data_IF_000509516318
#
_entry.id   IF_000509516318
#
_cell.length_a   1.000
_cell.length_b   1.000
_cell.length_c   1.000
_cell.angle_alpha   90.00
_cell.angle_beta   90.00
_cell.angle_gamma   90.00
#
_symmetry.space_group_name_H-M   'P 1'
#
loop_
_entity.id
_entity.type
_entity.pdbx_description
1 polymer ?
#
# COMPACT_ATOMS: atom_id res chain seq x y z
N UNK A 1 46.19 -9.51 -23.01
CA UNK A 1 44.72 -8.94 -22.28
C UNK A 1 43.96 -8.17 -23.78
N UNK A 2 43.18 -8.94 -24.28
CA UNK A 2 42.59 -8.09 -25.81
C UNK A 2 41.32 -7.01 -24.74
N UNK A 3 41.57 -5.25 -25.38
CA UNK A 3 40.92 -4.44 -24.87
C UNK A 3 39.36 -4.65 -24.82
N UNK A 4 38.66 -5.20 -24.13
CA UNK A 4 37.06 -5.67 -24.67
C UNK A 4 36.33 -4.14 -24.91
N UNK A 5 36.12 -4.23 -26.45
CA UNK A 5 35.59 -3.16 -27.20
C UNK A 5 34.52 -2.37 -26.25
N UNK A 6 34.10 -1.49 -26.47
CA UNK A 6 32.99 -0.97 -26.01
C UNK A 6 32.09 -0.89 -26.66
N UNK A 7 30.98 -1.47 -26.54
CA UNK A 7 29.58 -1.59 -27.03
C UNK A 7 28.48 -0.46 -26.90
N UNK A 8 28.61 0.07 -28.67
CA UNK A 8 27.87 1.18 -29.06
C UNK A 8 26.29 1.10 -29.32
N UNK A 9 25.59 1.62 -28.06
CA UNK A 9 24.23 1.64 -28.23
C UNK A 9 23.49 3.32 -28.57
N UNK A 10 22.90 3.43 -29.78
CA UNK A 10 22.84 4.16 -29.95
C UNK A 10 20.76 4.86 -30.25
N UNK A 11 20.94 5.62 -30.32
CA UNK A 11 19.40 6.19 -30.49
C UNK A 11 18.59 5.41 -31.85
N UNK A 12 17.47 4.50 -31.90
CA UNK A 12 17.90 3.84 -33.11
C UNK A 12 17.29 5.22 -33.98
N UNK A 13 16.91 6.03 -33.96
CA UNK A 13 16.22 6.80 -34.84
C UNK A 13 17.76 7.26 -35.79
N UNK A 14 18.61 7.70 -34.86
CA UNK A 14 20.19 8.19 -35.77
C UNK A 14 20.54 7.08 -36.29
N UNK A 15 20.50 5.35 -36.21
CA UNK A 15 21.11 4.27 -36.89
C UNK A 15 20.12 3.94 -38.22
N UNK A 16 18.96 4.39 -38.30
CA UNK A 16 18.22 4.26 -39.15
C UNK A 16 18.33 5.23 -40.19
N UNK A 17 18.65 6.79 -39.67
CA UNK A 17 19.38 7.65 -40.39
C UNK A 17 20.65 7.60 -41.41
N UNK A 18 21.18 7.20 -40.52
CA UNK A 18 22.58 6.53 -41.04
C UNK A 18 23.34 5.33 -41.61
N UNK A 19 22.03 4.38 -41.75
CA UNK A 19 22.56 3.08 -42.22
C UNK A 19 23.31 2.70 -41.78
N UNK A 20 23.71 2.58 -40.28
CA UNK A 20 24.40 1.47 -39.83
C UNK A 20 23.71 0.16 -39.33
N UNK A 21 24.68 -0.67 -39.62
CA UNK A 21 24.17 -2.17 -38.85
C UNK A 21 24.38 -2.33 -37.14
N UNK A 22 23.46 -2.72 -36.12
CA UNK A 22 23.99 -2.84 -35.21
C UNK A 22 24.71 -3.81 -34.85
N UNK A 23 25.18 -3.22 -33.48
CA UNK A 23 27.05 -4.00 -33.39
C UNK A 23 27.02 -5.73 -33.04
N UNK A 24 27.71 -6.21 -33.36
CA UNK A 24 27.49 -7.73 -33.24
C UNK A 24 27.86 -8.27 -31.59
N UNK A 25 28.13 -6.69 -30.62
CA UNK A 25 28.22 -7.64 -29.21
C UNK A 25 27.05 -7.77 -28.92
N UNK A 26 26.27 -6.40 -29.45
CA UNK A 26 24.79 -6.18 -28.48
C UNK A 26 23.97 -7.12 -29.46
N UNK A 27 23.92 -7.27 -30.80
CA UNK A 27 22.60 -8.68 -30.93
C UNK A 27 23.32 -10.05 -30.13
N UNK A 28 24.56 -10.02 -29.82
CA UNK A 28 24.77 -11.63 -28.94
C UNK A 28 24.27 -11.21 -27.83
N UNK A 29 24.45 -10.22 -27.08
CA UNK A 29 24.18 -10.14 -25.57
C UNK A 29 22.44 -10.10 -25.65
N UNK A 30 22.26 -9.65 -26.52
CA UNK A 30 20.63 -9.92 -27.18
C UNK A 30 19.88 -11.26 -26.54
N UNK A 31 20.18 -12.15 -27.73
CA UNK A 31 20.08 -13.45 -27.74
C UNK A 31 20.37 -14.05 -26.46
N UNK A 32 21.80 -13.64 -25.77
CA UNK A 32 21.74 -14.06 -24.37
C UNK A 32 20.56 -13.66 -23.23
N UNK A 33 19.97 -12.59 -23.60
CA UNK A 33 19.25 -12.55 -22.63
C UNK A 33 17.95 -12.65 -22.75
N UNK A 34 18.16 -13.52 -24.48
CA UNK A 34 16.45 -14.25 -24.11
C UNK A 34 16.64 -15.41 -23.73
N UNK A 35 18.06 -15.92 -24.61
CA UNK A 35 17.47 -17.89 -24.94
C UNK A 35 18.48 -18.39 -23.63
N UNK A 36 18.48 -19.64 -23.41
CA UNK A 36 19.33 -20.40 -22.79
C UNK A 36 20.62 -20.59 -23.69
N UNK A 37 21.72 -21.01 -22.45
CA UNK A 37 22.63 -21.43 -23.55
C UNK A 37 22.39 -22.70 -23.86
N UNK A 38 23.11 -23.35 -25.62
CA UNK A 38 22.76 -24.05 -26.39
C UNK A 38 22.61 -24.19 -27.92
N UNK A 39 22.20 -25.56 -28.69
CA UNK A 39 22.32 -25.46 -29.82
C UNK A 39 21.10 -24.51 -30.59
N UNK A 40 20.15 -23.83 -29.91
CA UNK A 40 19.21 -23.18 -30.44
C UNK A 40 20.09 -21.41 -30.57
N UNK A 41 20.63 -21.15 -28.88
CA UNK A 41 21.16 -19.64 -29.48
C UNK A 41 22.34 -19.78 -29.86
N UNK A 42 23.18 -21.06 -29.75
CA UNK A 42 24.29 -20.88 -30.99
C UNK A 42 24.38 -20.70 -32.50
N UNK A 43 23.00 -21.29 -32.63
CA UNK A 43 22.47 -21.00 -34.43
C UNK A 43 22.42 -19.93 -34.35
N UNK A 44 21.49 -18.87 -33.25
CA UNK A 44 20.70 -17.69 -33.26
C UNK A 44 21.87 -16.71 -33.73
N UNK A 45 23.01 -17.19 -32.65
CA UNK A 45 24.03 -16.33 -32.81
C UNK A 45 25.13 -16.09 -33.84
N UNK A 46 25.45 -17.72 -34.60
CA UNK A 46 25.35 -17.90 -35.93
C UNK A 46 24.94 -17.34 -36.94
N UNK A 47 23.38 -17.13 -37.37
CA UNK A 47 22.83 -16.85 -38.20
C UNK A 47 22.61 -15.13 -38.15
N UNK A 48 22.61 -14.35 -36.67
CA UNK A 48 22.16 -13.06 -36.81
C UNK A 48 23.66 -12.47 -35.78
N UNK A 49 24.34 -12.66 -35.89
CA UNK A 49 25.68 -12.66 -35.69
C UNK A 49 26.99 -12.71 -36.13
N UNK A 50 26.60 -13.43 -36.80
CA UNK A 50 27.77 -13.60 -37.91
C UNK A 50 28.56 -12.50 -38.84
N UNK A 51 29.50 -13.20 -39.42
CA UNK A 51 30.62 -11.84 -39.66
C UNK A 51 29.97 -11.21 -41.24
N UNK A 52 29.28 -11.74 -41.81
CA UNK A 52 27.56 -11.17 -42.61
C UNK A 52 26.24 -10.30 -42.16
N UNK A 53 26.17 -10.33 -41.16
CA UNK A 53 24.94 -10.13 -40.41
C UNK A 53 24.76 -8.55 -40.96
N UNK A 54 23.43 -8.63 -41.03
CA UNK A 54 23.09 -7.24 -42.01
C UNK A 54 21.95 -6.20 -41.32
N UNK A 55 21.67 -6.84 -39.91
CA UNK A 55 20.33 -6.58 -39.08
C UNK A 55 20.47 -5.09 -38.76
N UNK A 56 19.74 -4.20 -39.10
CA UNK A 56 20.16 -2.68 -39.12
C UNK A 56 18.83 -1.85 -38.03
N UNK A 57 18.11 -2.73 -37.02
CA UNK A 57 17.52 -2.02 -36.25
C UNK A 57 17.00 -3.42 -35.40
N UNK A 58 16.37 -2.75 -34.00
CA UNK A 58 16.06 -3.70 -32.80
C UNK A 58 14.84 -4.39 -33.72
N UNK A 59 13.97 -3.95 -34.58
CA UNK A 59 12.68 -4.15 -34.90
C UNK A 59 12.89 -5.84 -36.01
N UNK A 60 14.13 -5.39 -37.03
CA UNK A 60 14.64 -6.64 -37.90
C UNK A 60 15.38 -7.30 -37.41
N UNK A 61 16.29 -7.65 -35.77
CA UNK A 61 16.28 -8.17 -34.80
C UNK A 61 15.30 -9.22 -34.53
N UNK A 62 14.36 -8.72 -33.78
CA UNK A 62 12.96 -9.53 -33.77
C UNK A 62 12.29 -9.93 -34.48
N UNK A 63 12.18 -9.81 -36.02
CA UNK A 63 11.84 -10.28 -37.16
C UNK A 63 12.94 -11.27 -37.47
N UNK A 64 14.08 -11.64 -37.27
CA UNK A 64 14.97 -12.32 -37.68
C UNK A 64 14.94 -13.63 -36.85
N UNK A 65 14.57 -13.41 -35.75
CA UNK A 65 14.63 -14.63 -34.55
C UNK A 65 13.33 -14.83 -34.58
N UNK A 66 11.66 -14.19 -34.97
CA UNK A 66 10.57 -14.57 -35.21
C UNK A 66 10.74 -15.70 -36.88
N UNK A 67 11.51 -15.27 -37.46
CA UNK A 67 11.47 -15.79 -38.95
C UNK A 67 13.00 -17.52 -38.63
N UNK A 68 13.43 -17.20 -37.80
CA UNK A 68 14.47 -18.20 -37.01
C UNK A 68 13.28 -19.43 -37.10
N UNK A 69 12.70 -19.34 -35.77
CA UNK A 69 11.63 -20.29 -35.37
C UNK A 69 10.15 -20.98 -36.26
N UNK A 70 10.22 -19.38 -36.83
CA UNK A 70 9.08 -19.97 -37.97
C UNK A 70 9.57 -21.18 -39.05
N UNK A 71 10.95 -20.61 -39.77
CA UNK A 71 11.30 -21.57 -40.41
C UNK A 71 11.54 -23.03 -40.08
N UNK A 72 12.25 -23.09 -38.68
CA UNK A 72 12.82 -24.32 -37.93
C UNK A 72 11.75 -25.05 -37.30
N UNK A 73 10.81 -24.69 -36.90
CA UNK A 73 10.13 -25.28 -36.07
C UNK A 73 9.36 -26.46 -36.87
N UNK A 74 8.43 -25.76 -38.31
CA UNK A 74 7.79 -26.64 -39.09
C UNK A 74 8.81 -28.07 -39.47
N UNK A 75 10.00 -27.27 -39.93
CA UNK A 75 10.54 -28.79 -40.81
C UNK A 75 10.83 -29.64 -39.21
N UNK A 76 11.29 -28.92 -37.68
CA UNK A 76 11.20 -30.27 -36.82
C UNK A 76 9.93 -31.09 -36.94
N UNK A 77 8.91 -30.51 -36.84
CA UNK A 77 7.34 -31.38 -36.95
C UNK A 77 7.23 -31.76 -37.93
N UNK A 78 7.69 -31.84 -39.18
CA UNK A 78 7.62 -32.38 -39.90
C UNK A 78 8.06 -33.62 -40.35
N UNK A 79 9.38 -33.59 -40.41
CA UNK A 79 10.87 -34.55 -40.70
C UNK A 79 11.38 -35.40 -39.62
N UNK A 80 11.27 -35.04 -38.14
CA UNK A 80 11.86 -35.98 -37.05
C UNK A 80 10.76 -36.84 -36.93
N UNK A 81 11.77 -38.12 -36.68
CA UNK A 81 11.50 -39.59 -36.21
C UNK A 81 10.17 -39.04 -35.19
N UNK A 82 9.29 -40.67 -35.14
CA UNK A 82 8.18 -40.60 -34.05
C UNK A 82 8.88 -40.27 -32.50
N UNK A 83 8.52 -39.76 -31.10
CA UNK A 83 8.72 -39.66 -30.04
C UNK A 83 10.50 -38.52 -30.10
N UNK A 84 10.80 -38.34 -31.21
CA UNK A 84 11.98 -36.92 -30.87
C UNK A 84 11.94 -35.92 -31.29
N UNK A 85 10.97 -35.55 -30.98
CA UNK A 85 10.91 -34.24 -30.76
C UNK A 85 11.74 -33.48 -29.77
N UNK A 86 12.26 -32.36 -30.04
CA UNK A 86 13.01 -31.81 -28.92
C UNK A 86 11.92 -30.59 -28.26
N UNK A 87 11.99 -30.61 -26.85
CA UNK A 87 11.05 -29.46 -26.71
C UNK A 87 11.76 -27.80 -26.18
N UNK A 88 13.20 -28.04 -26.51
CA UNK A 88 14.04 -27.01 -26.23
C UNK A 88 13.54 -25.71 -27.13
N UNK A 89 13.37 -26.06 -28.49
CA UNK A 89 12.92 -25.54 -29.45
C UNK A 89 11.78 -24.54 -28.83
N UNK A 90 10.62 -25.41 -28.86
CA UNK A 90 9.39 -24.79 -28.30
C UNK A 90 9.84 -23.86 -26.94
N UNK A 91 10.77 -24.25 -25.88
CA UNK A 91 10.93 -22.94 -24.75
C UNK A 91 11.42 -21.82 -25.10
N UNK A 92 12.79 -22.08 -26.29
CA UNK A 92 13.13 -20.74 -26.51
C UNK A 92 12.25 -20.11 -27.26
N UNK A 93 11.28 -20.34 -28.17
CA UNK A 93 10.26 -19.88 -29.21
C UNK A 93 8.79 -18.95 -28.01
N UNK A 94 8.89 -19.75 -26.94
CA UNK A 94 8.07 -19.15 -25.57
C UNK A 94 9.13 -17.94 -24.86
N UNK A 95 10.09 -18.26 -24.76
CA UNK A 95 10.85 -17.31 -24.56
C UNK A 95 11.30 -15.80 -25.30
N UNK A 96 11.34 -16.41 -26.45
CA UNK A 96 10.95 -14.87 -27.23
C UNK A 96 9.55 -14.19 -27.14
N UNK A 97 8.75 -15.28 -27.39
CA UNK A 97 7.37 -14.40 -27.04
C UNK A 97 7.06 -13.65 -25.72
N UNK A 98 7.84 -13.88 -24.78
CA UNK A 98 7.52 -13.24 -23.26
C UNK A 98 8.04 -12.08 -23.55
N UNK A 99 9.57 -12.39 -23.77
CA UNK A 99 10.34 -11.42 -23.79
C UNK A 99 10.13 -10.07 -24.97
N UNK A 100 8.81 -10.67 -26.05
CA UNK A 100 8.78 -9.07 -26.88
C UNK A 100 7.61 -8.75 -26.35
N UNK A 101 6.54 -9.19 -25.47
CA UNK A 101 5.54 -8.77 -25.20
C UNK A 101 5.99 -7.62 -23.46
N UNK A 102 6.90 -8.01 -23.03
CA UNK A 102 7.77 -7.14 -22.06
C UNK A 102 8.19 -6.31 -22.60
N UNK A 103 9.42 -6.66 -24.01
CA UNK A 103 9.87 -5.52 -24.17
C UNK A 103 9.05 -4.49 -24.70
N UNK A 104 7.75 -4.61 -25.27
CA UNK A 104 7.11 -3.57 -25.88
C UNK A 104 6.33 -3.07 -24.45
N UNK A 105 5.90 -3.93 -23.60
CA UNK A 105 5.39 -2.72 -22.38
C UNK A 105 6.34 -2.23 -21.55
N UNK A 106 7.60 -2.39 -21.70
CA UNK A 106 8.72 -1.98 -20.83
C UNK A 106 8.82 -0.49 -21.96
N UNK A 107 9.22 -0.47 -23.19
CA UNK A 107 9.06 0.35 -24.30
C UNK A 107 8.05 1.59 -23.80
N UNK A 108 6.57 1.31 -23.55
CA UNK A 108 5.54 2.20 -23.19
C UNK A 108 5.13 2.52 -21.66
N UNK A 109 6.77 2.44 -20.93
CA UNK A 109 6.37 2.56 -19.57
C UNK A 109 6.14 3.73 -19.23
N UNK A 110 6.37 4.58 -19.51
CA UNK A 110 6.53 6.21 -19.52
C UNK A 110 5.70 6.92 -21.13
N UNK A 111 4.23 5.98 -21.76
CA UNK A 111 3.73 6.82 -22.52
C UNK A 111 2.53 7.37 -21.76
N UNK A 112 2.34 8.59 -21.85
CA UNK A 112 1.03 9.33 -21.83
C UNK A 112 -0.36 8.59 -22.00
N UNK A 113 0.01 8.29 -23.44
CA UNK A 113 -1.43 8.09 -23.90
C UNK A 113 -2.14 6.23 -23.30
N UNK A 114 -1.27 5.80 -22.66
CA UNK A 114 -1.43 4.12 -22.58
C UNK A 114 -1.49 4.35 -20.38
N UNK A 115 -2.36 5.63 -20.60
CA UNK A 115 -2.21 5.74 -18.10
C UNK A 115 -3.49 6.42 -18.59
N UNK A 116 -4.31 5.96 -17.57
CA UNK A 116 -5.76 6.83 -17.02
C UNK A 116 -5.11 8.07 -16.83
N UNK A 117 -4.31 8.15 -15.82
CA UNK A 117 -3.44 9.73 -15.29
C UNK A 117 -2.06 9.61 -15.90
N UNK A 118 -2.37 10.66 -16.71
CA UNK A 118 -0.90 11.08 -17.30
C UNK A 118 -0.10 11.63 -16.67
N UNK A 119 -1.09 12.36 -15.97
CA UNK A 119 0.08 13.15 -14.85
C UNK A 119 0.82 12.09 -13.77
N UNK A 120 0.63 10.87 -13.87
CA UNK A 120 1.18 10.49 -12.77
C UNK A 120 2.49 9.85 -13.19
N UNK A 121 3.02 9.66 -14.29
CA UNK A 121 4.22 9.23 -14.68
C UNK A 121 5.49 9.98 -14.34
N UNK A 122 5.20 11.37 -14.38
CA UNK A 122 6.96 12.11 -14.61
C UNK A 122 5.90 13.06 -12.80
N UNK A 123 7.39 13.31 -12.39
CA UNK A 123 7.42 14.05 -10.98
C UNK A 123 7.41 15.50 -11.68
N UNK A 124 6.33 16.33 -10.47
CA UNK A 124 5.33 17.52 -11.15
C UNK A 124 7.05 18.39 -10.21
N UNK A 125 7.36 19.44 -11.57
CA UNK A 125 8.30 20.35 -11.76
C UNK A 125 7.92 21.34 -12.35
N UNK A 126 7.51 22.50 -11.34
CA UNK A 126 7.15 23.89 -11.56
C UNK A 126 7.99 24.48 -13.08
N UNK A 127 8.99 24.55 -12.69
CA UNK A 127 10.39 24.89 -14.25
C UNK A 127 10.58 24.18 -15.08
N UNK A 128 9.68 22.93 -15.80
CA UNK A 128 9.83 22.68 -16.67
C UNK A 128 9.48 23.14 -17.48
N UNK A 129 10.13 23.10 -19.05
CA UNK A 129 10.21 24.93 -20.29
C UNK A 129 8.86 23.90 -21.21
N UNK A 130 8.31 22.86 -21.19
CA UNK A 130 7.52 22.28 -21.66
C UNK A 130 6.03 21.88 -20.89
N UNK A 131 6.32 21.36 -19.69
CA UNK A 131 4.87 20.53 -18.85
C UNK A 131 5.25 21.31 -17.75
N UNK A 132 5.10 22.57 -17.39
CA UNK A 132 5.65 23.04 -15.85
C UNK A 132 4.24 22.38 -15.01
N UNK A 133 4.21 21.49 -13.65
CA UNK A 133 3.27 21.00 -12.75
C UNK A 133 3.44 21.78 -11.08
N UNK A 134 2.75 21.92 -10.60
CA UNK A 134 2.91 22.21 -9.22
C UNK A 134 2.41 20.70 -8.49
N UNK A 135 3.41 20.13 -7.58
CA UNK A 135 3.25 19.62 -6.72
C UNK A 135 2.43 19.35 -5.46
N UNK A 136 2.06 20.71 -5.00
CA UNK A 136 1.12 21.07 -4.39
C UNK A 136 -0.48 21.42 -4.96
N UNK A 137 -0.65 21.54 -6.32
CA UNK A 137 -1.46 20.98 -7.15
C UNK A 137 -2.23 20.04 -7.55
N UNK A 138 -1.33 18.64 -7.12
CA UNK A 138 -1.46 17.17 -7.49
C UNK A 138 -2.20 16.61 -6.34
N UNK A 139 -2.89 16.02 -7.06
CA UNK A 139 -3.90 14.62 -6.15
C UNK A 139 -2.83 13.35 -6.96
N UNK A 140 -2.53 12.74 -5.89
CA UNK A 140 -1.65 11.69 -5.74
C UNK A 140 -2.55 10.00 -6.35
N UNK A 141 -3.43 10.37 -7.70
CA UNK A 141 -4.40 8.94 -7.34
C UNK A 141 -3.87 8.62 -9.02
N UNK A 142 -4.44 7.52 -9.06
CA UNK A 142 -4.43 6.52 -11.08
C UNK A 142 -5.99 6.73 -11.57
N UNK A 143 -6.79 6.23 -10.70
CA UNK A 143 -8.21 6.29 -11.04
C UNK A 143 -8.77 5.91 -10.29
N UNK A 144 -9.97 6.54 -10.74
CA UNK A 144 -11.65 6.68 -9.69
C UNK A 144 -12.04 5.40 -9.35
N UNK A 145 -12.03 5.11 -7.72
CA UNK A 145 -12.67 3.63 -8.01
C UNK A 145 -14.07 3.70 -7.32
N UNK A 146 -14.99 5.03 -7.12
CA UNK A 146 -16.19 5.20 -7.53
C UNK A 146 -16.73 4.10 -6.33
N UNK A 147 -16.35 3.70 -4.94
CA UNK A 147 -16.83 3.24 -4.12
C UNK A 147 -18.14 3.47 -3.19
N UNK A 148 -18.71 4.07 -2.97
CA UNK A 148 -19.56 4.82 -1.96
C UNK A 148 -19.95 5.82 -2.65
N UNK A 149 -21.17 6.03 -1.85
CA UNK A 149 -22.52 7.62 -2.09
C UNK A 149 -23.02 8.06 -0.61
N UNK A 150 -23.73 8.39 -0.73
CA UNK A 150 -23.84 9.44 1.20
C UNK A 150 -24.52 8.04 1.50
N UNK A 151 -25.54 7.66 0.99
CA UNK A 151 -26.24 6.29 1.46
C UNK A 151 -25.39 4.93 2.13
N UNK A 152 -23.91 4.89 1.37
CA UNK A 152 -23.72 3.61 1.84
C UNK A 152 -23.27 3.81 3.20
N UNK A 153 -23.52 2.59 3.93
CA UNK A 153 -22.83 2.81 5.20
C UNK A 153 -21.16 2.69 5.75
N UNK A 154 -20.41 3.69 6.09
CA UNK A 154 -19.39 3.65 6.62
C UNK A 154 -19.17 4.04 7.76
N UNK A 155 -17.65 2.96 8.08
CA UNK A 155 -17.04 2.96 9.29
C UNK A 155 -15.52 3.57 9.29
N UNK A 156 -14.94 4.11 10.03
CA UNK A 156 -13.72 4.34 10.38
C UNK A 156 -12.81 4.02 11.63
N UNK A 157 -11.95 3.60 11.68
CA UNK A 157 -10.95 3.57 12.81
C UNK A 157 -9.59 3.51 12.78
N UNK A 158 -8.89 4.31 13.79
CA UNK A 158 -7.39 4.94 13.59
C UNK A 158 -6.82 5.63 14.41
N UNK A 159 -5.87 6.37 13.98
CA UNK A 159 -5.19 7.51 14.87
C UNK A 159 -5.89 8.77 14.69
N UNK A 160 -5.55 9.33 15.52
CA UNK A 160 -6.39 11.26 15.29
C UNK A 160 -7.12 10.90 13.76
N UNK A 161 -6.52 11.14 13.04
CA UNK A 161 -6.86 11.23 11.23
C UNK A 161 -7.79 10.31 11.29
N UNK A 162 -8.58 9.30 11.48
CA UNK A 162 -9.49 8.55 11.83
C UNK A 162 -10.58 9.53 12.05
N UNK A 163 -10.65 9.99 12.99
CA UNK A 163 -11.43 10.92 14.22
C UNK A 163 -11.65 12.13 13.15
N UNK A 164 -10.75 12.67 12.07
CA UNK A 164 -11.48 13.86 11.34
C UNK A 164 -12.04 13.20 10.00
N UNK A 165 -11.70 11.89 9.33
CA UNK A 165 -12.85 11.19 8.74
C UNK A 165 -14.03 11.39 9.36
N UNK A 166 -13.89 10.58 10.40
CA UNK A 166 -15.56 10.42 11.04
C UNK A 166 -16.17 11.98 11.27
N UNK A 167 -15.60 12.82 11.55
CA UNK A 167 -16.56 14.40 11.51
C UNK A 167 -16.61 14.79 10.54
N UNK A 168 -15.85 14.46 9.13
CA UNK A 168 -16.25 15.34 7.89
C UNK A 168 -17.34 14.38 6.89
N UNK A 169 -17.21 13.23 7.87
CA UNK A 169 -18.15 12.39 7.53
C UNK A 169 -19.38 12.63 7.42
N UNK A 170 -19.80 13.17 8.61
CA UNK A 170 -20.92 13.54 9.75
C UNK A 170 -21.50 14.92 9.35
N UNK A 171 -20.34 15.81 9.26
CA UNK A 171 -20.66 17.35 8.76
C UNK A 171 -21.36 17.10 7.68
N UNK A 172 -20.71 16.48 6.58
CA UNK A 172 -21.28 16.22 4.84
C UNK A 172 -22.55 15.05 5.30
N UNK A 173 -23.07 14.41 6.58
CA UNK A 173 -24.22 13.77 6.08
C UNK A 173 -23.86 12.45 4.98
N UNK A 174 -23.10 12.11 5.09
CA UNK A 174 -22.74 10.46 4.72
C UNK A 174 -23.29 9.81 5.86
N UNK A 175 -23.59 8.40 5.36
CA UNK A 175 -24.03 7.01 6.46
C UNK A 175 -23.39 6.78 6.94
N UNK A 176 -22.22 7.37 7.94
CA UNK A 176 -21.87 7.21 8.94
C UNK A 176 -21.99 6.08 10.11
N UNK A 177 -21.56 5.29 10.25
CA UNK A 177 -22.22 3.97 11.56
C UNK A 177 -21.34 4.86 12.48
N UNK A 178 -22.70 5.07 13.71
CA UNK A 178 -22.24 5.29 15.30
C UNK A 178 -23.23 4.26 15.89
N UNK A 179 -22.58 3.20 16.49
CA UNK A 179 -23.04 2.51 17.74
C UNK A 179 -22.58 2.25 18.93
N UNK A 180 -21.98 3.80 19.02
CA UNK A 180 -21.73 4.02 20.79
C UNK A 180 -20.97 5.27 20.74
N UNK A 181 -21.68 6.31 21.16
CA UNK A 181 -21.48 7.60 21.14
C UNK A 181 -21.49 7.88 23.33
N UNK A 182 -21.28 9.08 23.92
CA UNK A 182 -21.36 9.59 24.78
C UNK A 182 -21.62 11.07 25.10
N UNK A 183 -22.25 11.75 26.04
CA UNK A 183 -22.64 12.87 25.99
C UNK A 183 -21.11 13.60 25.85
N UNK A 184 -19.74 13.11 26.43
CA UNK A 184 -18.44 14.07 26.42
C UNK A 184 -17.99 14.10 25.03
N UNK A 185 -18.20 12.96 24.13
CA UNK A 185 -18.21 12.95 22.76
C UNK A 185 -18.82 14.70 22.20
N UNK A 186 -19.51 14.92 22.45
CA UNK A 186 -21.04 15.86 21.83
C UNK A 186 -21.76 15.60 20.77
N UNK A 187 -22.48 15.97 20.04
CA UNK A 187 -23.29 16.03 18.62
C UNK A 187 -22.78 15.34 17.36
N UNK A 188 -21.46 15.01 17.34
CA UNK A 188 -20.89 14.19 16.41
C UNK A 188 -19.14 13.47 17.14
N UNK A 189 -19.40 12.08 17.47
CA UNK A 189 -18.47 10.83 17.81
C UNK A 189 -17.58 11.05 17.01
N UNK A 190 -16.10 10.96 16.81
CA UNK A 190 -15.09 10.93 16.49
C UNK A 190 -14.66 9.31 16.15
N UNK A 191 -15.74 8.49 16.34
CA UNK A 191 -15.40 6.98 16.36
C UNK A 191 -16.59 6.05 16.17
N UNK A 192 -17.18 5.08 15.44
CA UNK A 192 -18.44 3.94 15.18
C UNK A 192 -18.81 3.61 16.45
N UNK A 193 -17.84 3.03 17.25
CA UNK A 193 -18.06 2.30 18.61
C UNK A 193 -16.95 2.75 19.84
N UNK A 194 -16.49 4.43 20.09
CA UNK A 194 -15.89 5.02 20.66
C UNK A 194 -14.66 3.61 21.37
N UNK A 195 -14.41 2.89 19.74
CA UNK A 195 -13.10 2.24 20.22
C UNK A 195 -11.50 2.59 20.79
N UNK A 196 -11.63 4.31 21.37
CA UNK A 196 -10.30 4.54 21.52
C UNK A 196 -9.43 5.51 20.46
N UNK A 197 -8.09 5.53 20.55
CA UNK A 197 -7.27 5.78 19.14
C UNK A 197 -6.70 4.48 19.11
N UNK A 198 -6.52 4.03 17.96
CA UNK A 198 -5.88 2.77 16.98
C UNK A 198 -4.80 2.95 16.67
N UNK A 199 -3.65 2.95 17.17
CA UNK A 199 -2.13 2.87 15.94
C UNK A 199 -2.06 2.17 15.05
N UNK A 200 -1.58 0.83 16.06
CA UNK A 200 -1.13 -0.52 15.29
C UNK A 200 -1.55 -1.56 15.18
N UNK A 201 -1.34 -2.38 13.78
CA UNK A 201 -2.29 -3.39 13.46
C UNK A 201 -2.74 -4.58 14.49
N UNK A 202 -1.68 -4.60 15.30
CA UNK A 202 -2.66 -5.63 17.13
C UNK A 202 -3.97 -5.46 17.28
N UNK A 203 -3.52 -4.35 17.59
CA UNK A 203 -5.12 -2.91 18.05
C UNK A 203 -6.37 -3.14 17.28
N UNK A 204 -6.15 -3.18 15.51
CA UNK A 204 -7.07 -3.52 14.85
C UNK A 204 -7.41 -5.16 15.20
N UNK A 205 -6.31 -6.03 14.62
CA UNK A 205 -6.63 -7.55 14.94
C UNK A 205 -7.38 -7.96 16.35
N UNK A 206 -7.49 -7.46 17.46
CA UNK A 206 -7.42 -7.53 18.76
C UNK A 206 -9.42 -6.81 19.39
N UNK A 207 -10.05 -5.66 17.98
CA UNK A 207 -10.67 -5.13 17.99
C UNK A 207 -11.60 -6.17 17.25
N UNK A 208 -11.45 -6.74 16.01
CA UNK A 208 -12.40 -7.70 15.80
C UNK A 208 -12.46 -9.17 16.69
N UNK A 209 -11.19 -9.50 16.90
CA UNK A 209 -11.09 -10.73 17.44
C UNK A 209 -12.31 -10.66 18.80
N UNK A 210 -12.30 -9.40 20.12
CA UNK A 210 -12.51 -9.37 21.17
C UNK A 210 -14.61 -9.29 20.48
N UNK A 211 -14.23 -8.22 19.50
CA UNK A 211 -16.04 -7.89 18.81
C UNK A 211 -16.98 -9.61 18.84
N UNK A 212 -15.85 -10.70 17.99
CA UNK A 212 -16.44 -11.53 17.66
C UNK A 212 -16.22 -12.41 18.88
N UNK A 213 -15.75 -12.50 19.95
CA UNK A 213 -15.77 -13.04 21.04
C UNK A 213 -14.21 -14.46 20.73
N UNK A 214 -13.49 -13.79 20.01
CA UNK A 214 -12.59 -15.12 19.35
C UNK A 214 -11.40 -14.82 20.30
N UNK A 215 -11.22 -13.94 21.51
CA UNK A 215 -9.93 -13.73 22.16
C UNK A 215 -11.08 -12.90 23.48
N UNK A 216 -10.69 -13.19 24.34
CA UNK A 216 -10.55 -12.70 25.68
C UNK A 216 -9.34 -11.82 26.52
N UNK A 217 -9.98 -10.48 26.61
CA UNK A 217 -9.07 -9.45 26.76
C UNK A 217 -8.80 -9.54 28.20
N UNK A 218 -7.42 -9.10 29.02
CA UNK A 218 -7.18 -9.26 30.28
C UNK A 218 -8.05 -8.10 30.69
N UNK A 219 -8.61 -7.83 31.79
CA UNK A 219 -9.65 -7.07 32.61
C UNK A 219 -8.65 -6.06 33.44
N UNK A 220 -8.26 -4.95 32.54
CA UNK A 220 -7.29 -4.18 33.25
C UNK A 220 -7.85 -2.91 33.39
N UNK A 221 -7.23 -1.78 34.33
CA UNK A 221 -8.22 -1.04 34.19
C UNK A 221 -7.23 -0.04 35.32
N UNK A 222 -6.72 0.88 34.35
CA UNK A 222 -5.84 1.86 34.49
C UNK A 222 -6.01 3.29 35.12
N UNK A 223 -5.64 3.90 36.14
CA UNK A 223 -5.91 5.66 36.97
C UNK A 223 -4.82 6.25 36.29
N UNK A 224 -6.09 7.53 35.62
CA UNK A 224 -5.19 8.35 34.84
C UNK A 224 -5.18 9.54 35.72
N UNK A 225 -4.03 10.06 36.45
CA UNK A 225 -3.90 11.20 37.54
C UNK A 225 -3.61 12.35 36.85
N UNK A 226 -3.93 12.67 36.22
CA UNK A 226 -4.18 13.98 35.41
C UNK A 226 -5.40 14.36 35.38
N UNK A 227 -6.60 13.66 35.00
CA UNK A 227 -7.65 13.83 35.14
C UNK A 227 -8.59 13.13 36.52
N UNK A 228 -8.22 12.58 36.82
CA UNK A 228 -8.35 11.99 37.81
C UNK A 228 -9.69 10.86 37.38
N UNK A 229 -9.57 10.01 36.73
CA UNK A 229 -10.47 9.30 35.93
C UNK A 229 -9.95 7.76 35.47
N UNK A 230 -10.99 6.75 35.19
CA UNK A 230 -10.45 5.18 34.85
C UNK A 230 -10.61 5.13 33.60
N UNK A 231 -9.67 3.82 32.59
CA UNK A 231 -9.49 3.92 31.89
C UNK A 231 -8.96 2.44 31.64
N UNK A 232 -9.73 1.98 30.58
CA UNK A 232 -9.37 0.39 29.72
C UNK A 232 -7.66 0.50 28.62
N UNK A 233 -6.92 0.10 29.29
CA UNK A 233 -5.61 0.40 28.52
C UNK A 233 -5.55 -0.05 27.29
N UNK A 234 -6.45 -0.72 26.66
CA UNK A 234 -7.14 -1.64 25.70
C UNK A 234 -7.49 -0.53 24.75
N UNK A 235 -8.51 0.30 25.15
CA UNK A 235 -9.44 1.50 24.42
C UNK A 235 -8.63 3.03 25.00
N UNK A 236 -7.26 3.26 24.45
CA UNK A 236 -6.88 4.73 24.28
C UNK A 236 -8.06 5.82 24.77
N UNK A 237 -7.86 6.80 25.26
CA UNK A 237 -8.36 7.95 25.37
C UNK A 237 -10.07 7.92 25.62
N UNK A 238 -10.11 6.95 26.23
CA UNK A 238 -11.78 6.66 26.60
C UNK A 238 -11.65 6.65 28.38
N UNK A 239 -12.43 7.80 29.05
CA UNK A 239 -12.24 8.09 30.22
C UNK A 239 -13.43 7.48 31.25
N UNK A 240 -13.48 7.16 32.09
CA UNK A 240 -14.76 6.74 33.26
C UNK A 240 -14.53 7.25 34.23
N UNK A 241 -16.02 7.73 34.84
CA UNK A 241 -16.06 8.32 36.30
C UNK A 241 -15.48 6.77 37.03
N UNK A 242 -16.09 6.16 37.02
CA UNK A 242 -15.81 5.07 38.41
C UNK A 242 -15.62 3.42 37.46
N UNK A 243 -14.74 2.58 38.36
CA UNK A 243 -14.70 1.47 37.59
C UNK A 243 -15.69 0.57 36.84
N UNK A 244 -16.95 0.89 38.22
CA UNK A 244 -18.35 0.11 37.63
C UNK A 244 -19.17 0.41 36.45
N UNK A 245 -18.86 1.81 35.88
CA UNK A 245 -19.03 2.27 34.91
C UNK A 245 -18.38 1.70 33.26
N UNK A 246 -17.10 1.80 33.87
CA UNK A 246 -16.06 1.04 32.86
C UNK A 246 -16.61 -0.43 33.03
N UNK A 247 -16.74 -1.33 33.77
CA UNK A 247 -16.74 -2.43 33.37
C UNK A 247 -18.40 -2.58 32.85
N UNK A 248 -19.81 -1.99 33.66
CA UNK A 248 -21.01 -2.06 32.59
C UNK A 248 -20.91 -1.73 31.22
N UNK A 249 -19.56 -1.00 30.95
CA UNK A 249 -19.63 -0.15 29.40
C UNK A 249 -19.05 -1.34 28.74
N UNK A 250 -18.19 -2.69 29.34
CA UNK A 250 -17.48 -3.30 28.36
C UNK A 250 -18.22 -4.16 27.42
N UNK A 251 -19.47 -4.98 28.13
CA UNK A 251 -20.06 -5.59 27.17
C UNK A 251 -20.78 -5.11 25.93
N UNK A 252 -21.29 -3.82 26.75
CA UNK A 252 -22.08 -2.75 25.43
C UNK A 252 -21.36 -2.32 24.35
N UNK A 253 -20.07 -1.67 24.70
CA UNK A 253 -18.91 -1.30 23.81
C UNK A 253 -18.41 -2.75 22.87
N UNK A 254 -18.71 -3.84 23.29
CA UNK A 254 -18.07 -5.07 22.49
C UNK A 254 -19.54 -5.11 21.20
N UNK A 255 -20.29 -5.11 21.90
CA UNK A 255 -21.88 -5.36 20.84
C UNK A 255 -22.03 -3.92 20.08
N UNK A 256 -21.53 -3.32 20.41
CA UNK A 256 -21.41 -1.70 19.68
C UNK A 256 -20.46 -1.85 18.48
N UNK A 257 -19.30 -2.34 18.42
CA UNK A 257 -18.05 -2.73 17.78
C UNK A 257 -18.00 -3.71 17.28
N UNK A 258 -19.26 -4.74 16.96
CA UNK A 258 -19.87 -5.99 16.44
C UNK A 258 -20.69 -5.49 15.17
N UNK A 259 -21.64 -4.20 15.97
CA UNK A 259 -22.90 -3.99 14.68
C UNK A 259 -22.06 -2.97 14.05
N UNK A 260 -21.06 -2.35 14.71
CA UNK A 260 -20.36 -1.55 13.04
C UNK A 260 -19.72 -2.97 12.36
N UNK A 261 -19.05 -3.91 12.36
CA UNK A 261 -18.44 -4.94 11.53
C UNK A 261 -19.75 -5.69 10.57
N UNK A 262 -20.76 -5.95 11.29
CA UNK A 262 -21.73 -6.43 10.83
C UNK A 262 -22.00 -5.50 9.63
N UNK A 263 -22.59 -4.38 9.57
CA UNK A 263 -22.62 -2.90 8.98
C UNK A 263 -22.33 -2.13 7.82
N UNK A 264 -21.19 -2.03 8.22
CA UNK A 264 -20.60 -1.28 7.39
C UNK A 264 -20.10 -1.86 6.02
N UNK A 265 -20.90 -1.07 4.80
CA UNK A 265 -19.85 -1.56 3.66
C UNK A 265 -18.34 -1.13 3.37
N UNK A 266 -18.68 -0.12 3.77
CA UNK A 266 -16.97 0.44 3.25
C UNK A 266 -16.20 0.56 4.83
N UNK A 267 -15.05 0.04 5.26
CA UNK A 267 -14.68 0.14 6.16
C UNK A 267 -12.84 0.78 6.09
N UNK A 268 -12.98 2.28 6.80
CA UNK A 268 -11.61 2.93 6.93
C UNK A 268 -10.82 2.72 8.01
N UNK A 269 -9.56 1.93 7.47
CA UNK A 269 -8.30 1.95 8.54
C UNK A 269 -7.37 2.84 8.28
N UNK A 270 -6.54 3.68 9.44
CA UNK A 270 -5.71 4.56 9.22
C UNK A 270 -5.10 3.98 10.23
N UNK A 271 -3.70 3.37 9.67
CA UNK A 271 -2.25 3.10 10.34
C UNK A 271 -1.64 3.82 11.10
N UNK A 272 -1.67 4.52 12.60
CA UNK A 272 -0.56 5.22 13.09
C UNK A 272 0.71 4.86 12.97
N UNK A 273 1.21 4.05 13.63
CA UNK A 273 2.44 3.27 14.31
C UNK A 273 2.89 2.11 14.35
N UNK A 274 4.15 2.08 14.17
CA UNK A 274 4.61 0.76 14.02
C UNK A 274 5.39 0.27 15.46
N UNK A 275 5.07 0.74 16.45
CA UNK A 275 5.67 0.64 17.52
C UNK A 275 4.44 0.37 18.54
N UNK A 276 4.85 -0.39 19.55
CA UNK A 276 3.46 -0.50 20.38
C UNK A 276 3.79 -1.28 21.94
N UNK A 277 3.00 -1.58 22.72
CA UNK A 277 2.98 -1.86 23.92
C UNK A 277 2.45 -3.44 24.08
N UNK A 278 3.21 -4.32 24.22
CA UNK A 278 2.76 -5.29 24.38
C UNK A 278 2.54 -6.06 25.83
N UNK A 279 1.53 -6.61 26.32
CA UNK A 279 0.84 -6.99 27.42
C UNK A 279 1.79 -8.22 27.57
N UNK A 280 2.82 -8.55 28.41
CA UNK A 280 3.81 -9.80 28.80
C UNK A 280 2.95 -11.24 28.80
N UNK A 281 1.70 -11.37 29.54
CA UNK A 281 1.06 -12.50 29.50
C UNK A 281 0.44 -13.31 28.89
N UNK A 282 0.39 -12.28 27.72
CA UNK A 282 -0.66 -13.06 26.49
C UNK A 282 -0.80 -12.48 24.95
N UNK A 283 0.31 -11.79 25.14
CA UNK A 283 0.19 -11.13 24.04
C UNK A 283 -0.09 -10.22 23.40
N UNK A 284 -1.52 -9.50 24.35
CA UNK A 284 -2.52 -8.41 23.96
C UNK A 284 -1.53 -7.25 23.70
N UNK A 285 -1.79 -6.37 23.08
CA UNK A 285 -1.46 -4.86 22.45
C UNK A 285 -1.82 -3.78 23.30
N UNK A 286 -1.66 -2.98 24.16
CA UNK A 286 -1.65 -1.41 23.85
C UNK A 286 -1.29 -0.66 22.94
N UNK A 287 -1.98 0.46 22.60
CA UNK A 287 -1.22 1.27 21.63
C UNK A 287 -0.32 2.55 22.02
N UNK A 288 -0.27 3.00 23.57
CA UNK A 288 0.33 3.54 24.09
C UNK A 288 1.34 3.09 25.34
N UNK A 289 1.74 4.01 25.65
CA UNK A 289 2.63 3.41 27.00
C UNK A 289 1.71 3.49 28.31
N UNK A 290 1.71 2.40 29.22
CA UNK A 290 1.38 2.45 30.41
C UNK A 290 1.31 3.90 31.29
N UNK A 291 0.35 4.60 32.05
CA UNK A 291 0.22 5.51 32.99
C UNK A 291 0.89 5.57 34.22
N UNK A 292 0.92 4.63 34.82
CA UNK A 292 1.42 4.03 35.98
C UNK A 292 2.31 3.05 35.97
N UNK A 293 3.42 3.03 36.79
CA UNK A 293 4.04 2.12 37.15
C UNK A 293 4.01 0.73 37.20
N UNK A 294 2.98 0.50 37.83
CA UNK A 294 3.04 -0.80 38.47
C UNK A 294 1.78 -1.87 36.79
N UNK A 295 1.17 -0.59 36.06
CA UNK A 295 0.63 -1.10 34.81
C UNK A 295 1.90 -1.15 33.82
N UNK A 296 2.81 -0.64 33.91
CA UNK A 296 4.37 -0.85 32.70
C UNK A 296 4.97 -1.83 33.58
N UNK A 297 4.79 -2.61 34.23
CA UNK A 297 5.54 -3.35 34.71
C UNK A 297 5.03 -4.79 33.98
N UNK A 298 3.78 -4.61 33.27
CA UNK A 298 3.15 -5.64 32.55
C UNK A 298 3.37 -6.00 31.43
N UNK A 299 3.80 -4.23 30.71
CA UNK A 299 3.93 -3.84 29.35
C UNK A 299 5.64 -4.13 28.69
N UNK A 300 6.04 -4.56 27.93
CA UNK A 300 7.12 -4.32 26.95
C UNK A 300 6.43 -3.46 25.85
N UNK A 301 7.76 -2.68 25.65
CA UNK A 301 7.87 -2.13 24.25
C UNK A 301 8.35 -2.88 23.01
N UNK A 302 7.48 -2.89 22.15
CA UNK A 302 7.51 -3.89 21.01
C UNK A 302 7.64 -2.64 19.51
N UNK A 303 8.90 -2.70 18.59
CA UNK A 303 8.57 -2.61 16.99
C UNK A 303 8.30 -3.43 16.17
N UNK A 304 7.26 -3.44 15.30
CA UNK A 304 6.62 -4.20 14.53
C UNK A 304 7.80 -4.13 13.44
N UNK A 305 7.48 -5.67 12.90
CA UNK A 305 8.17 -5.49 11.52
C UNK A 305 6.77 -5.48 10.18
N UNK A 306 7.32 -5.28 9.12
CA UNK A 306 6.34 -5.51 8.24
C UNK A 306 5.11 -6.48 8.06
N UNK A 307 6.12 -7.86 8.22
CA UNK A 307 5.60 -8.99 8.23
C UNK A 307 4.40 -9.53 9.48
N UNK A 308 4.52 -8.73 10.35
CA UNK A 308 3.57 -9.02 11.99
C UNK A 308 2.54 -7.82 11.60
N UNK A 309 3.01 -6.80 11.06
CA UNK A 309 1.89 -5.83 10.89
C UNK A 309 0.62 -6.72 9.76
N UNK A 310 1.30 -7.36 8.73
CA UNK A 310 0.48 -7.56 7.52
C UNK A 310 -0.18 -8.73 7.96
N UNK A 311 0.45 -10.00 8.80
CA UNK A 311 -0.27 -11.15 9.03
C UNK A 311 -1.22 -10.28 10.16
N UNK A 312 -1.38 -9.21 10.84
CA UNK A 312 -2.80 -9.05 11.86
C UNK A 312 -4.15 -8.34 11.12
N UNK A 313 -3.10 -7.56 9.93
CA UNK A 313 -4.50 -6.99 8.97
C UNK A 313 -5.10 -7.77 8.20
N UNK A 314 -4.35 -9.63 7.48
CA UNK A 314 -4.65 -10.43 6.97
C UNK A 314 -5.72 -11.01 8.08
N UNK A 315 -5.43 -11.43 9.02
CA UNK A 315 -6.53 -12.07 10.24
C UNK A 315 -7.48 -11.22 10.23
N UNK A 316 -7.43 -9.89 10.46
CA UNK A 316 -8.78 -9.07 10.58
C UNK A 316 -8.86 -9.14 9.66
N UNK A 317 -8.91 -9.00 8.54
CA UNK A 317 -9.85 -8.84 7.37
C UNK A 317 -10.54 -10.33 7.32
N UNK A 318 -9.71 -11.11 7.43
CA UNK A 318 -10.33 -12.69 7.63
C UNK A 318 -11.87 -12.86 8.47
N UNK A 319 -11.48 -12.01 10.01
CA UNK A 319 -12.27 -12.28 10.80
C UNK A 319 -13.83 -11.72 10.25
N UNK A 320 -13.18 -10.04 9.59
CA UNK A 320 -14.34 -9.39 9.25
C UNK A 320 -15.38 -9.86 7.92
N UNK A 321 -14.49 -10.92 7.12
CA UNK A 321 -15.32 -11.36 6.27
C UNK A 321 -15.82 -12.55 6.26
N UNK A 322 -15.84 -13.17 7.60
CA UNK A 322 -16.36 -14.34 7.90
C UNK A 322 -18.11 -14.59 8.48
N UNK A 323 -18.22 -12.71 8.77
CA UNK A 323 -19.31 -12.11 9.19
C UNK A 323 -19.89 -10.91 8.54
N UNK A 324 -19.08 -10.50 7.29
CA UNK A 324 -19.83 -9.52 6.46
C UNK A 324 -18.23 -9.42 4.98
N UNK A 325 -19.01 -10.58 4.30
CA UNK A 325 -18.51 -10.90 3.11
C UNK A 325 -17.98 -9.92 2.48
N UNK A 326 -19.42 -9.09 1.77
CA UNK A 326 -19.27 -8.09 1.21
C UNK A 326 -18.54 -6.81 1.71
N UNK A 327 -17.62 -6.62 3.05
CA UNK A 327 -16.96 -5.42 3.31
C UNK A 327 -15.60 -4.86 2.15
N UNK A 328 -15.76 -4.03 2.13
CA UNK A 328 -14.97 -2.90 1.85
C UNK A 328 -14.18 -2.89 2.44
N UNK A 329 -12.25 -2.38 2.26
CA UNK A 329 -11.35 -1.46 3.04
C UNK A 329 -10.97 -0.67 2.58
N UNK A 330 -10.77 0.67 2.87
CA UNK A 330 -10.06 1.62 2.87
C UNK A 330 -8.80 2.02 3.45
N UNK A 331 -7.61 1.50 2.87
CA UNK A 331 -6.29 1.37 4.08
C UNK A 331 -5.83 3.14 3.92
N UNK A 332 -5.12 4.12 4.81
CA UNK A 332 -4.24 5.43 4.74
C UNK A 332 -3.26 4.65 6.10
N UNK A 333 -2.28 5.62 5.55
CA UNK A 333 -1.08 5.60 6.74
C UNK A 333 -1.65 7.31 7.18
N UNK A 334 -1.31 7.18 8.68
CA UNK A 334 -1.65 8.85 9.37
C UNK A 334 -0.28 9.53 8.89
N UNK A 335 -0.62 10.74 8.28
CA UNK A 335 0.58 11.67 8.65
C UNK A 335 0.74 11.90 9.81
N UNK A 336 0.22 12.21 10.97
CA UNK A 336 0.36 13.05 12.04
C UNK A 336 1.80 11.89 12.39
N UNK A 337 2.80 12.87 13.05
CA UNK A 337 4.65 12.06 13.23
C UNK A 337 4.41 11.86 14.74
N UNK A 338 5.06 10.32 15.30
CA UNK A 338 4.99 10.17 16.76
C UNK A 338 5.60 11.37 17.50
N UNK A 339 4.75 11.17 19.05
CA UNK A 339 4.79 11.83 20.35
C UNK A 339 6.63 11.76 21.15
N UNK A 340 6.21 10.14 20.85
CA UNK A 340 7.45 9.59 21.21
C UNK A 340 8.20 8.64 20.71
N UNK A 341 8.99 8.18 20.95
CA UNK A 341 9.78 6.82 20.39
C UNK A 341 10.33 6.15 21.53
N UNK A 342 10.18 4.44 21.94
CA UNK A 342 10.91 3.82 22.56
C UNK A 342 11.72 3.36 22.06
N UNK A 343 12.56 3.69 21.12
CA UNK A 343 14.02 3.68 20.93
C UNK A 343 14.61 4.93 20.88
N UNK A 344 14.89 5.27 21.55
CA UNK A 344 15.47 7.15 21.86
C UNK A 344 16.63 6.68 22.07
N UNK A 345 17.18 5.49 22.52
CA UNK A 345 18.50 4.97 22.84
C UNK A 345 19.38 5.14 21.57
N UNK A 346 18.75 4.26 20.38
CA UNK A 346 19.46 3.65 19.23
C UNK A 346 19.39 4.56 18.34
N UNK A 347 18.02 5.85 18.06
CA UNK A 347 17.94 6.45 17.10
C UNK A 347 17.13 7.99 17.32
N UNK A 348 17.25 8.87 17.21
CA UNK A 348 15.95 9.95 17.10
C UNK A 348 15.21 10.01 16.71
N UNK A 349 13.72 10.37 17.36
CA UNK A 349 12.22 10.46 17.23
C UNK A 349 11.93 10.92 15.37
N UNK A 350 11.88 12.12 15.24
CA UNK A 350 12.20 12.03 13.41
C UNK A 350 12.69 10.51 12.67
N UNK A 351 13.73 10.12 12.58
CA UNK A 351 14.18 9.05 12.02
C UNK A 351 13.51 7.48 12.12
N UNK A 352 12.94 7.19 14.06
CA UNK A 352 11.72 6.17 13.89
C UNK A 352 10.43 6.56 13.60
N UNK A 353 9.85 7.54 13.57
CA UNK A 353 9.13 8.18 12.57
C UNK A 353 8.88 7.61 10.96
N UNK A 354 10.14 8.06 10.30
CA UNK A 354 10.40 7.66 9.01
C UNK A 354 10.04 6.49 8.86
N UNK A 355 11.12 5.51 9.72
CA UNK A 355 10.55 3.99 9.94
C UNK A 355 9.46 3.16 9.94
N UNK A 356 8.53 4.19 10.92
CA UNK A 356 7.51 3.54 11.56
C UNK A 356 6.30 4.13 10.26
N UNK A 357 6.76 4.81 9.08
CA UNK A 357 5.48 5.54 7.92
C UNK A 357 6.21 4.55 6.74
N UNK A 358 7.32 4.39 6.84
CA UNK A 358 7.79 3.39 6.03
C UNK A 358 7.49 1.99 6.07
N UNK A 359 7.77 2.07 6.81
CA UNK A 359 7.11 0.48 7.58
C UNK A 359 5.39 0.00 6.65
N UNK A 360 4.79 1.26 7.60
CA UNK A 360 3.30 0.74 7.43
C UNK A 360 2.76 1.49 6.20
N UNK A 361 3.84 1.88 5.38
CA UNK A 361 3.36 2.29 3.73
C UNK A 361 3.61 0.88 3.06
N UNK A 362 4.63 0.20 2.74
CA UNK A 362 4.86 -0.74 2.70
C UNK A 362 3.73 -2.20 2.99
N UNK A 363 3.75 -1.75 4.39
CA UNK A 363 2.26 -3.10 4.90
C UNK A 363 0.78 -2.79 3.94
N UNK A 364 0.43 -1.39 3.96
CA UNK A 364 -0.60 -0.89 3.33
C UNK A 364 -0.87 -1.16 1.64
N UNK A 365 1.12 -0.76 1.20
CA UNK A 365 0.59 -1.45 -0.64
C UNK A 365 0.88 -2.68 -1.09
N UNK A 366 1.32 -4.07 0.47
CA UNK A 366 1.37 -5.45 0.13
C UNK A 366 -0.63 -6.08 0.41
N UNK A 367 -0.73 -5.53 1.44
CA UNK A 367 -1.89 -5.96 1.95
C UNK A 367 -3.39 -5.66 1.09
N UNK A 368 -3.17 -4.33 0.39
CA UNK A 368 -3.76 -4.04 -1.17
C UNK A 368 -3.52 -4.50 -1.99
N UNK A 369 -2.26 -5.02 -2.24
CA UNK A 369 -2.34 -6.14 -3.29
C UNK A 369 -2.71 -7.25 -3.64
N UNK A 370 -2.59 -7.92 -2.17
CA UNK A 370 -3.33 -8.84 -1.90
C UNK A 370 -4.49 -9.10 -1.76
N UNK A 371 -5.19 -8.32 -1.65
CA UNK A 371 -6.17 -8.70 -1.35
C UNK A 371 -7.18 -7.96 -2.18
N UNK A 372 -8.79 -8.31 -3.06
CA UNK A 372 -9.23 -8.26 -3.52
C UNK A 372 -10.68 -7.12 -2.66
N UNK A 373 -10.87 -5.85 -3.14
CA UNK A 373 -11.79 -5.49 -2.20
C UNK A 373 -11.22 -4.06 -1.06
N UNK A 374 -10.13 -4.18 -1.08
CA UNK A 374 -9.08 -3.55 -0.43
C UNK A 374 -8.53 -2.10 -1.15
N UNK A 375 -8.42 -1.07 -0.69
CA UNK A 375 -7.88 -0.12 -1.44
C UNK A 375 -7.31 0.73 -0.80
N UNK A 376 -6.35 1.22 -1.47
CA UNK A 376 -4.80 2.48 -0.19
C UNK A 376 -5.69 3.59 -0.91
N UNK A 377 -5.59 4.65 0.32
CA UNK A 377 -6.11 6.09 0.16
C UNK A 377 -4.51 6.95 0.78
N UNK A 378 -4.60 7.71 -0.75
CA UNK A 378 -2.92 8.49 -0.39
C UNK A 378 -3.23 9.65 0.17
N UNK A 379 -3.50 9.74 1.85
CA UNK A 379 -3.85 11.03 2.47
C UNK A 379 -2.51 11.18 2.90
N UNK A 380 -1.81 10.11 3.38
CA UNK A 380 -0.33 10.12 4.35
C UNK A 380 0.29 11.22 2.84
N UNK A 381 0.39 10.55 1.94
CA UNK A 381 1.58 11.82 0.71
C UNK A 381 0.52 12.89 0.57
N UNK A 382 -0.40 13.23 0.15
CA UNK A 382 -1.25 14.34 -0.09
C UNK A 382 -1.38 15.18 1.20
N UNK A 383 -0.97 14.89 2.50
CA UNK A 383 -0.43 15.78 3.45
C UNK A 383 1.34 16.24 3.72
N UNK A 384 1.95 15.05 3.42
CA UNK A 384 3.74 15.17 3.62
C UNK A 384 4.23 15.31 2.17
N UNK A 385 4.13 15.79 1.22
CA UNK A 385 4.28 15.77 -0.13
C UNK A 385 3.73 17.08 -0.92
N UNK A 386 1.79 17.07 -0.78
CA UNK A 386 1.05 17.76 -2.07
C UNK A 386 0.59 19.08 -1.85
N UNK A 387 1.61 19.41 -0.36
CA UNK A 387 0.97 20.81 0.32
C UNK A 387 2.09 21.41 0.92
N UNK A 388 2.20 22.94 1.26
CA UNK A 388 2.78 23.99 1.60
C UNK A 388 2.81 23.44 3.25
N UNK A 389 1.88 24.06 3.66
CA UNK A 389 1.74 24.71 5.04
C UNK A 389 0.30 23.41 5.61
N UNK A 390 0.43 22.54 5.60
CA UNK A 390 -0.24 21.50 6.11
C UNK A 390 -0.82 21.11 7.69
N UNK A 391 0.59 22.16 8.59
CA UNK A 391 0.51 21.83 9.97
C UNK A 391 0.40 22.72 10.80
N UNK A 392 -0.80 22.73 12.05
CA UNK A 392 -0.51 23.92 12.87
C UNK A 392 0.65 23.90 13.54
N UNK A 393 0.67 25.39 14.57
CA UNK A 393 1.97 25.77 15.02
C UNK A 393 2.89 24.72 15.70
N UNK A 394 2.32 23.62 16.55
CA UNK A 394 2.98 22.47 17.00
C UNK A 394 3.43 21.70 15.96
N UNK A 395 3.45 21.88 14.31
CA UNK A 395 4.32 21.12 13.43
C UNK A 395 3.48 19.53 13.11
N UNK A 396 2.55 19.17 14.34
CA UNK A 396 2.16 17.98 14.29
C UNK A 396 0.77 17.62 14.45
N UNK A 397 -0.56 19.03 14.35
CA UNK A 397 -2.08 18.33 13.99
C UNK A 397 -1.72 19.26 12.63
N UNK A 398 -3.05 18.61 11.97
CA UNK A 398 -3.18 19.06 10.25
C UNK A 398 -4.35 19.78 10.33
N UNK A 399 -4.27 21.17 9.67
CA UNK A 399 -5.27 21.94 9.52
C UNK A 399 -6.29 22.18 9.37
N UNK A 400 -7.13 22.59 9.53
CA UNK A 400 -9.06 22.59 8.51
C UNK A 400 -8.67 22.52 7.10
N UNK A 401 -8.09 23.34 6.83
CA UNK A 401 -7.51 23.29 4.87
C UNK A 401 -6.76 22.57 4.89
N UNK A 402 -6.13 21.81 5.09
CA UNK A 402 -5.31 20.50 5.19
C UNK A 402 -6.26 19.19 4.97
N UNK A 403 -6.92 19.14 6.03
CA UNK A 403 -7.93 18.02 5.93
C UNK A 403 -9.22 18.44 5.26
N UNK A 404 -9.53 19.64 5.03
CA UNK A 404 -10.90 19.67 3.62
C UNK A 404 -9.98 19.20 2.09
N UNK A 405 -8.79 19.85 1.96
CA UNK A 405 -8.14 19.13 0.81
C UNK A 405 -8.18 17.63 0.45
N UNK A 406 -7.06 17.11 1.43
CA UNK A 406 -7.57 15.74 1.57
C UNK A 406 -9.00 14.86 1.70
N UNK A 407 -9.82 15.42 2.09
CA UNK A 407 -11.15 15.15 2.18
C UNK A 407 -11.27 15.24 0.51
N UNK A 408 -11.17 16.28 -0.17
CA UNK A 408 -11.53 16.50 -2.07
C UNK A 408 -10.87 15.19 -2.45
N UNK A 409 -9.50 15.14 -2.11
CA UNK A 409 -9.15 13.47 -2.58
C UNK A 409 -10.17 12.11 -2.30
N UNK A 410 -10.05 12.17 -1.48
CA UNK A 410 -11.18 11.14 -1.01
C UNK A 410 -12.39 11.05 -1.77
N UNK A 411 -13.07 12.37 -1.81
CA UNK A 411 -14.06 12.10 -2.41
C UNK A 411 -13.88 11.73 -3.87
N UNK A 412 -13.25 12.71 -4.40
CA UNK A 412 -12.31 12.57 -5.91
C UNK A 412 -12.06 10.82 -6.27
N UNK A 413 -11.92 10.10 -5.71
CA UNK A 413 -11.55 8.49 -5.54
C UNK A 413 -12.89 7.76 -5.56
N UNK A 414 -13.10 8.10 -4.33
CA UNK A 414 -13.70 6.76 -3.60
C UNK A 414 -15.68 7.11 -3.88
N UNK A 415 -15.88 8.48 -3.69
CA UNK A 415 -17.24 9.39 -3.91
C UNK A 415 -18.20 8.89 -4.91
N UNK A 416 -19.43 7.90 -5.67
CA UNK A 416 -19.98 8.60 -6.21
C UNK A 416 -20.76 9.82 -6.67
N UNK A 417 -20.29 10.80 -7.56
CA UNK A 417 -21.45 11.68 -7.16
C UNK A 417 -22.86 11.53 -7.89
N UNK A 418 -24.07 11.34 -7.38
CA UNK A 418 -24.94 11.32 -7.82
C UNK A 418 -26.55 12.01 -8.13
#
# INVERSE_FOLDING_TARGET
MTAQKSIVLRREYKDRENNELLDKAFINLVLESIFDPGIVQDSLKEALAGEDHNIRSFDALILAMRNFFASNIPRMLSEIKFGEINADIFQQAKKLAVFEKKYRQDLRRYDPAEKSNPNAIFWPNPTHPVHPDSLFETLPFIDKINLLDKRTPVGSAGSCFASEIALYFQKNNYNYIVEEASDEDGDMPRSSARWGILFNTPSFLQLAEKAFGLRKMPNLVEFNDANGRWQDPFRENVIFSSIEKLENGRKKHLEACRRVFERCKVFILTLGLNECWEYIPDGCVASRFPKSRQHAALFRHKTLTVSENLMCLENFLHILREKNPDIQLIISVSPIPCLATGRAKETHVVTANEHSKATLRIVAEEFTANNAGVYYFPGYEMITRCMQNPWDEDQRHVTDDAIERVMELFETMFVTRT
#
